data_IF_105454687619
#
_entry.id   IF_105454687619
#
_cell.length_a   1.000
_cell.length_b   1.000
_cell.length_c   1.000
_cell.angle_alpha   90.00
_cell.angle_beta   90.00
_cell.angle_gamma   90.00
#
_symmetry.space_group_name_H-M   'P 1'
#
loop_
_entity.id
_entity.type
_entity.pdbx_description
1 polymer ?
#
# COMPACT_ATOMS: atom_id res chain seq x y z
N UNK A 1 26.76 2.05 -5.73
CA UNK A 1 27.57 1.50 -5.43
C UNK A 1 28.81 1.92 -4.44
N UNK A 2 28.92 3.62 -4.20
CA UNK A 2 29.73 3.92 -3.36
C UNK A 2 29.78 3.59 -1.97
N UNK A 3 28.65 3.76 -1.45
CA UNK A 3 28.09 3.12 -0.10
C UNK A 3 28.65 1.82 0.29
N UNK A 4 28.68 0.65 -0.35
CA UNK A 4 28.84 -0.31 -0.14
C UNK A 4 30.28 -0.97 -0.14
N UNK A 5 31.39 0.30 -1.00
CA UNK A 5 32.66 0.10 -1.20
C UNK A 5 33.24 1.11 0.12
N UNK A 6 32.95 1.99 0.34
CA UNK A 6 32.99 2.38 1.74
C UNK A 6 32.94 2.08 3.25
N UNK A 7 31.77 0.80 3.10
CA UNK A 7 31.78 -0.12 4.28
C UNK A 7 32.43 -1.00 4.36
N UNK A 8 32.99 -1.49 3.32
CA UNK A 8 33.82 -2.90 3.17
C UNK A 8 35.49 -2.17 3.86
N UNK A 9 35.72 -0.51 3.26
CA UNK A 9 37.09 -0.29 3.66
C UNK A 9 37.18 -0.22 5.03
N UNK A 10 36.00 0.05 6.01
CA UNK A 10 35.90 0.35 7.16
C UNK A 10 36.04 -1.33 8.24
N UNK A 11 36.33 -2.08 7.51
CA UNK A 11 36.30 -3.82 8.43
C UNK A 11 35.08 -4.17 8.73
N UNK A 12 33.46 -2.87 8.86
CA UNK A 12 32.62 -3.40 9.06
C UNK A 12 31.65 -3.93 7.86
N UNK A 13 31.97 -4.61 6.76
CA UNK A 13 31.63 -4.90 6.06
C UNK A 13 30.58 -6.04 6.04
N UNK A 14 31.72 -7.18 6.50
CA UNK A 14 30.87 -8.73 6.71
C UNK A 14 30.22 -8.03 8.08
N UNK A 15 29.86 -7.52 9.04
CA UNK A 15 28.77 -7.25 10.12
C UNK A 15 27.71 -6.43 9.10
N UNK A 16 28.11 -5.48 8.41
CA UNK A 16 27.04 -4.91 7.77
C UNK A 16 26.20 -5.49 6.95
N UNK A 17 26.68 -6.45 6.35
CA UNK A 17 26.06 -7.33 4.96
C UNK A 17 25.14 -8.35 5.97
N UNK A 18 25.34 -8.66 7.22
CA UNK A 18 24.77 -10.30 8.06
C UNK A 18 23.74 -9.08 8.41
N UNK A 19 24.03 -7.89 9.05
CA UNK A 19 22.88 -7.17 9.33
C UNK A 19 21.70 -7.08 8.15
N UNK A 20 21.98 -6.39 7.68
CA UNK A 20 21.29 -6.03 6.00
C UNK A 20 20.54 -7.40 5.61
N UNK A 21 21.50 -8.64 5.74
CA UNK A 21 20.38 -9.97 5.33
C UNK A 21 19.41 -10.49 6.60
N UNK A 22 20.04 -10.71 7.61
CA UNK A 22 18.61 -10.92 8.74
C UNK A 22 17.54 -9.84 8.62
N UNK A 23 17.59 -8.78 8.67
CA UNK A 23 16.63 -7.28 8.74
C UNK A 23 15.76 -7.62 7.31
N UNK A 24 16.28 -8.32 6.12
CA UNK A 24 15.78 -8.23 4.83
C UNK A 24 14.59 -9.42 4.95
N UNK A 25 15.67 -10.53 5.59
CA UNK A 25 14.64 -11.93 5.82
C UNK A 25 13.71 -11.67 6.71
N UNK A 26 13.81 -10.88 7.67
CA UNK A 26 12.58 -10.77 8.74
C UNK A 26 11.71 -9.96 8.35
N UNK A 27 11.90 -8.60 7.75
CA UNK A 27 10.96 -7.88 6.96
C UNK A 27 10.23 -9.02 5.69
N UNK A 28 10.90 -9.51 5.20
CA UNK A 28 9.93 -10.39 4.05
C UNK A 28 9.74 -11.22 4.91
N UNK A 29 9.33 -12.15 5.73
CA UNK A 29 8.84 -12.98 6.22
C UNK A 29 7.50 -12.13 7.27
N UNK A 30 7.79 -11.01 7.74
CA UNK A 30 6.52 -10.70 8.52
C UNK A 30 5.53 -10.11 7.16
N UNK A 31 6.33 -9.87 6.24
CA UNK A 31 4.99 -9.10 4.96
C UNK A 31 4.25 -10.08 4.32
N UNK A 32 5.19 -11.63 4.17
CA UNK A 32 4.55 -12.95 4.16
C UNK A 32 3.14 -13.32 4.66
N UNK A 33 3.85 -13.40 6.24
CA UNK A 33 3.27 -13.54 7.43
C UNK A 33 1.43 -12.95 7.31
N UNK A 34 2.13 -11.00 7.43
CA UNK A 34 0.66 -10.35 6.97
C UNK A 34 -0.19 -10.63 6.09
N UNK A 35 0.77 -11.07 4.57
CA UNK A 35 -0.64 -11.03 3.63
C UNK A 35 -1.37 -12.41 3.83
N UNK A 36 -0.96 -13.32 4.72
CA UNK A 36 -1.42 -14.96 4.63
C UNK A 36 -2.52 -14.80 5.49
N UNK A 37 -2.59 -14.04 6.73
CA UNK A 37 -3.43 -13.67 7.76
C UNK A 37 -4.51 -12.41 7.31
N UNK A 38 -4.21 -11.68 6.08
CA UNK A 38 -5.11 -10.63 5.36
C UNK A 38 -5.86 -11.85 4.72
N UNK A 39 -5.20 -12.28 3.70
CA UNK A 39 -6.33 -13.21 2.97
C UNK A 39 -7.24 -14.38 3.63
N UNK A 40 -7.28 -14.73 5.02
CA UNK A 40 -7.78 -15.60 5.73
C UNK A 40 -8.43 -14.52 6.53
N UNK A 41 -8.25 -13.20 7.06
CA UNK A 41 -9.70 -12.55 7.01
C UNK A 41 -10.46 -11.79 5.82
N UNK A 42 -10.14 -11.93 4.48
CA UNK A 42 -11.13 -11.99 3.31
C UNK A 42 -11.75 -13.06 2.92
N UNK A 43 -11.24 -14.30 3.46
CA UNK A 43 -12.03 -15.50 3.19
C UNK A 43 -11.79 -16.65 4.05
N UNK A 44 -12.56 -17.12 4.43
CA UNK A 44 -12.37 -18.49 5.71
C UNK A 44 -12.42 -19.65 4.81
N UNK A 45 -12.09 -19.87 3.88
CA UNK A 45 -11.85 -21.20 2.89
C UNK A 45 -10.07 -20.57 2.16
N UNK A 46 -9.52 -19.78 2.42
CA UNK A 46 -8.59 -19.56 1.89
C UNK A 46 -7.59 -19.82 3.28
N UNK A 47 -6.18 -20.82 3.22
CA UNK A 47 -5.20 -21.07 4.14
C UNK A 47 -4.59 -19.86 4.51
N UNK A 48 -4.35 -19.09 5.13
CA UNK A 48 -3.29 -18.47 5.18
C UNK A 48 -2.02 -18.52 4.82
N UNK A 49 -1.44 -19.61 5.41
CA UNK A 49 -0.24 -20.61 5.12
C UNK A 49 0.37 -20.97 3.72
N UNK A 50 -0.83 -21.49 3.25
CA UNK A 50 -0.57 -21.68 1.99
C UNK A 50 -0.46 -20.35 0.45
N UNK A 51 -1.49 -19.12 0.88
CA UNK A 51 -1.26 -18.19 0.59
C UNK A 51 -0.49 -17.13 0.72
N UNK A 52 0.76 -17.85 1.90
CA UNK A 52 1.70 -16.88 2.14
C UNK A 52 2.88 -17.77 1.36
N UNK A 53 2.81 -18.93 1.25
CA UNK A 53 3.80 -19.61 0.46
C UNK A 53 3.69 -19.09 -0.53
N UNK A 54 2.51 -18.68 -1.68
CA UNK A 54 2.47 -18.52 -2.93
C UNK A 54 2.82 -17.21 -2.95
N UNK A 55 2.50 -16.15 -1.93
CA UNK A 55 2.83 -14.69 -2.50
C UNK A 55 4.14 -14.71 -2.33
N UNK A 56 5.49 -15.83 -1.41
CA UNK A 56 6.24 -15.81 -1.48
C UNK A 56 7.01 -16.25 -2.72
N UNK A 57 6.63 -17.43 -3.46
CA UNK A 57 6.82 -17.91 -4.83
C UNK A 57 7.04 -16.72 -5.87
N UNK A 58 5.80 -16.38 -5.93
CA UNK A 58 5.35 -15.30 -6.46
C UNK A 58 6.11 -13.93 -6.76
N UNK A 59 6.39 -13.81 -5.62
CA UNK A 59 6.98 -12.04 -5.21
C UNK A 59 8.30 -12.38 -6.17
N UNK A 60 9.31 -13.57 -5.65
CA UNK A 60 10.36 -14.31 -5.69
C UNK A 60 10.85 -13.94 -7.58
N UNK A 61 9.83 -14.75 -8.10
CA UNK A 61 9.50 -14.76 -9.39
C UNK A 61 9.54 -13.86 -10.18
N UNK A 62 8.71 -13.03 -10.09
CA UNK A 62 8.67 -11.74 -9.91
C UNK A 62 9.86 -10.70 -10.00
N UNK A 63 10.54 -10.91 -8.71
CA UNK A 63 11.78 -10.19 -8.44
C UNK A 63 12.60 -10.48 -9.50
N UNK A 64 12.95 -11.81 -9.99
CA UNK A 64 13.61 -12.53 -10.64
C UNK A 64 13.72 -11.78 -12.29
N UNK A 65 12.22 -12.17 -12.69
CA UNK A 65 12.11 -11.28 -13.89
C UNK A 65 11.76 -10.45 -14.27
N UNK A 66 11.77 -9.33 -13.50
CA UNK A 66 11.77 -7.96 -13.51
C UNK A 66 12.95 -7.09 -12.62
N UNK A 67 13.53 -6.43 -13.22
CA UNK A 67 15.18 -5.84 -12.39
C UNK A 67 14.25 -4.81 -12.12
N UNK A 68 14.43 -4.43 -11.05
CA UNK A 68 13.87 -3.06 -9.96
C UNK A 68 14.64 -2.23 -9.93
N UNK A 69 15.00 -1.39 -11.57
CA UNK A 69 16.06 -0.30 -11.38
C UNK A 69 15.35 0.77 -11.01
N UNK A 70 13.96 1.20 -11.10
CA UNK A 70 13.66 1.77 -10.76
C UNK A 70 12.15 1.68 -8.86
N UNK A 71 13.40 1.80 -8.59
CA UNK A 71 12.40 1.79 -7.05
C UNK A 71 11.38 2.37 -6.97
N UNK A 72 11.71 4.30 -7.30
CA UNK A 72 11.00 5.36 -7.02
C UNK A 72 9.65 5.06 -7.71
N UNK A 73 9.61 4.22 -8.95
CA UNK A 73 8.19 4.44 -10.07
C UNK A 73 7.47 3.64 -9.14
N UNK A 74 8.11 2.25 -8.68
CA UNK A 74 7.79 1.13 -7.48
C UNK A 74 6.46 1.72 -6.50
N UNK A 75 7.48 2.55 -5.48
CA UNK A 75 6.85 3.58 -4.50
C UNK A 75 5.82 4.38 -4.53
N UNK A 76 5.88 5.21 -6.20
CA UNK A 76 4.45 6.15 -6.22
C UNK A 76 3.56 5.08 -6.70
N UNK A 77 3.67 3.82 -7.29
CA UNK A 77 2.48 2.74 -8.15
C UNK A 77 1.89 2.43 -6.42
N UNK A 78 2.83 2.18 -5.60
CA UNK A 78 2.06 1.89 -4.15
C UNK A 78 1.39 3.02 -3.51
N UNK A 79 1.93 3.94 -3.67
CA UNK A 79 1.70 5.25 -2.75
C UNK A 79 0.01 5.34 -3.42
N UNK A 80 -0.19 5.32 -5.08
CA UNK A 80 -1.25 5.90 -5.86
C UNK A 80 -2.53 4.83 -5.33
N UNK A 81 -2.16 3.20 -5.28
CA UNK A 81 -3.55 2.78 -4.43
C UNK A 81 -3.24 2.79 -3.10
N UNK A 82 -2.71 2.51 -2.00
CA UNK A 82 -2.78 3.15 -0.81
C UNK A 82 -3.49 4.64 -0.22
N UNK A 83 -3.02 5.45 -0.84
CA UNK A 83 -2.95 6.67 -0.40
C UNK A 83 -4.82 6.94 -0.76
N UNK A 84 -5.29 7.01 -1.84
CA UNK A 84 -6.74 6.79 -1.39
C UNK A 84 -7.37 6.18 -0.78
N UNK A 85 -7.15 5.00 -0.56
CA UNK A 85 -7.81 3.94 0.29
C UNK A 85 -7.48 4.00 1.65
N UNK A 86 -6.44 4.86 2.46
CA UNK A 86 -6.55 5.43 3.53
C UNK A 86 -7.33 6.39 3.63
N UNK A 87 -6.74 7.51 2.60
CA UNK A 87 -8.25 9.04 2.80
C UNK A 87 -9.51 8.42 2.99
N UNK A 88 -10.17 7.07 2.23
CA UNK A 88 -11.55 6.76 2.06
C UNK A 88 -11.67 6.06 3.61
N UNK A 89 -10.69 5.19 4.57
CA UNK A 89 -11.00 4.78 5.51
C UNK A 89 -10.95 6.03 6.42
N UNK A 90 -10.07 7.11 6.85
CA UNK A 90 -10.06 8.07 7.59
C UNK A 90 -11.66 8.78 7.02
N UNK A 91 -12.22 9.28 5.98
CA UNK A 91 -13.45 9.77 5.86
C UNK A 91 -14.48 9.42 6.41
N UNK A 92 -14.85 8.07 6.48
CA UNK A 92 -16.10 7.26 6.52
C UNK A 92 -15.90 6.82 8.11
N UNK A 93 -14.18 6.87 9.14
CA UNK A 93 -14.50 6.71 10.42
C UNK A 93 -14.31 7.74 10.81
N UNK A 94 -13.65 8.79 10.79
CA UNK A 94 -13.74 9.67 11.73
C UNK A 94 -14.34 11.11 11.19
N UNK A 95 -14.69 11.25 10.09
CA UNK A 95 -15.46 12.08 9.49
C UNK A 95 -17.32 11.66 9.67
N UNK A 96 -17.43 11.00 8.56
CA UNK A 96 -18.76 10.39 8.45
C UNK A 96 -19.49 9.41 9.43
N UNK A 97 -18.13 8.73 10.87
CA UNK A 97 -18.83 7.88 11.50
C UNK A 97 -19.75 6.75 11.59
N UNK A 98 -19.07 6.36 10.40
CA UNK A 98 -20.10 5.16 9.97
C UNK A 98 -19.34 3.94 10.37
N UNK A 99 -19.58 3.23 10.63
CA UNK A 99 -18.78 1.71 11.25
C UNK A 99 -19.68 0.50 10.13
N UNK A 100 -19.08 0.59 9.15
CA UNK A 100 -19.85 -0.37 8.63
C UNK A 100 -19.22 -1.90 8.64
N UNK A 101 -18.14 -1.74 9.21
CA UNK A 101 -17.81 -3.72 9.47
C UNK A 101 -18.74 -4.60 8.98
N UNK A 102 -19.68 -4.93 8.42
CA UNK A 102 -20.81 -5.72 8.19
C UNK A 102 -20.72 -5.88 6.62
N UNK A 103 -20.20 -4.74 6.08
CA UNK A 103 -20.55 -4.86 4.37
C UNK A 103 -18.84 -4.66 4.24
N UNK A 104 -18.85 -6.10 3.70
CA UNK A 104 -17.25 -6.53 2.90
C UNK A 104 -16.95 -5.76 1.07
N UNK A 105 -17.52 -5.27 0.69
CA UNK A 105 -17.52 -4.13 -0.19
C UNK A 105 -18.62 -2.99 -0.51
N UNK A 106 -18.10 -1.82 -0.35
CA UNK A 106 -19.15 -0.85 -0.79
C UNK A 106 -18.31 -0.79 -1.89
N UNK A 107 -19.70 -0.61 -3.15
CA UNK A 107 -19.21 0.13 -4.45
C UNK A 107 -19.26 1.56 -4.56
N UNK A 108 -19.53 2.27 -3.95
CA UNK A 108 -19.30 3.62 -4.04
C UNK A 108 -17.83 4.13 -3.40
N UNK A 109 -17.54 2.87 -2.40
CA UNK A 109 -16.31 3.61 -1.70
C UNK A 109 -14.94 3.16 -2.86
N UNK A 110 -15.62 2.13 -3.41
CA UNK A 110 -14.58 1.40 -4.22
C UNK A 110 -14.71 2.76 -5.69
N UNK A 111 -15.25 3.09 -6.07
CA UNK A 111 -15.38 3.79 -7.00
C UNK A 111 -14.75 5.03 -6.74
N UNK A 112 -15.17 5.89 -5.66
CA UNK A 112 -13.96 6.85 -4.99
C UNK A 112 -12.88 6.60 -4.68
N UNK A 113 -12.41 5.29 -4.59
CA UNK A 113 -11.24 5.40 -4.40
C UNK A 113 -10.27 5.06 -5.95
N UNK A 114 -11.45 4.24 -6.59
CA UNK A 114 -10.91 4.46 -8.28
C UNK A 114 -10.11 5.93 -9.06
N UNK A 115 -11.47 6.63 -8.38
CA UNK A 115 -11.41 7.83 -8.74
C UNK A 115 -9.97 8.84 -7.89
N UNK A 116 -9.91 8.69 -7.15
CA UNK A 116 -8.49 8.68 -6.36
C UNK A 116 -7.16 8.30 -6.95
N UNK A 117 -7.17 7.16 -7.16
CA UNK A 117 -6.28 6.27 -7.92
C UNK A 117 -6.06 7.18 -9.03
N UNK A 118 -6.79 7.42 -9.56
CA UNK A 118 -6.74 8.35 -11.13
C UNK A 118 -6.16 9.59 -10.91
N UNK A 119 -6.95 10.23 -10.07
CA UNK A 119 -6.19 11.51 -9.45
C UNK A 119 -4.83 11.42 -9.08
N UNK A 120 -4.13 10.66 -8.67
CA UNK A 120 -2.74 10.48 -7.84
C UNK A 120 -2.11 10.53 -9.50
N UNK A 121 -2.23 9.33 -10.29
CA UNK A 121 -1.23 9.35 -11.53
C UNK A 121 -1.73 10.76 -12.40
N UNK A 122 -2.17 11.58 -12.28
CA UNK A 122 -2.51 12.87 -12.94
C UNK A 122 -1.99 13.66 -12.34
N UNK A 123 -1.89 14.01 -11.15
CA UNK A 123 -1.00 14.58 -10.15
C UNK A 123 0.44 14.22 -10.51
N UNK A 124 0.51 13.46 -10.77
CA UNK A 124 2.29 12.79 -11.14
C UNK A 124 2.62 13.21 -12.12
N UNK A 125 1.58 13.87 -13.21
CA UNK A 125 2.66 15.05 -14.02
C UNK A 125 2.68 16.44 -13.68
N UNK A 126 2.25 17.08 -12.51
CA UNK A 126 2.23 18.11 -12.29
C UNK A 126 3.58 18.29 -10.84
N UNK A 127 4.93 19.37 -11.05
CA UNK A 127 5.50 19.16 -9.96
C UNK A 127 5.22 19.51 -8.68
N UNK A 128 4.39 19.33 -7.85
CA UNK A 128 3.70 20.11 -6.98
C UNK A 128 5.25 19.73 -5.41
N UNK A 129 5.53 20.85 -5.04
CA UNK A 129 6.69 20.60 -4.04
C UNK A 129 6.73 20.16 -2.45
N UNK A 130 4.91 19.78 -2.38
CA UNK A 130 4.42 19.34 -1.26
C UNK A 130 5.04 17.27 -1.27
N UNK A 131 4.82 16.88 -2.77
CA UNK A 131 5.01 15.35 -3.06
C UNK A 131 3.44 15.59 -3.57
N UNK A 132 2.88 14.15 -3.98
CA UNK A 132 2.00 13.60 -4.75
C UNK A 132 0.50 13.26 -3.74
N UNK A 133 1.07 12.61 -2.51
CA UNK A 133 0.16 11.64 -1.45
C UNK A 133 -0.36 12.57 -0.80
N UNK A 134 -0.42 14.13 0.01
CA UNK A 134 -0.89 14.61 0.43
C UNK A 134 -2.10 15.52 -0.53
N UNK A 135 -2.01 16.20 -1.18
CA UNK A 135 -2.87 16.60 -1.76
C UNK A 135 -3.97 15.34 -2.71
N UNK A 136 -3.25 14.32 -2.53
CA UNK A 136 -4.49 12.98 -3.23
C UNK A 136 -5.35 12.72 -2.14
N UNK A 137 -4.68 12.92 -1.09
CA UNK A 137 -5.26 12.17 -0.17
C UNK A 137 -6.64 13.49 0.27
N UNK A 138 -6.34 14.61 0.43
CA UNK A 138 -7.28 15.77 1.00
C UNK A 138 -8.30 15.83 -0.17
N UNK A 139 -7.95 15.60 -1.33
CA UNK A 139 -8.86 15.44 -2.55
C UNK A 139 -9.98 14.68 -2.26
N UNK A 140 -9.42 13.11 -2.14
CA UNK A 140 -10.06 11.93 -1.79
C UNK A 140 -10.88 11.91 -0.98
N UNK A 141 -10.56 12.76 0.09
CA UNK A 141 -11.21 13.20 1.76
C UNK A 141 -13.13 13.46 1.10
N UNK A 142 -12.57 15.23 0.12
CA UNK A 142 -12.73 15.98 -0.70
C UNK A 142 -14.25 15.19 -1.27
N UNK A 143 -14.06 14.37 -1.83
CA UNK A 143 -14.82 13.41 -2.88
C UNK A 143 -15.55 12.70 -1.66
N UNK A 144 -15.52 11.83 -0.93
CA UNK A 144 -16.28 11.33 0.05
C UNK A 144 -17.46 12.13 0.60
N UNK A 145 -16.64 13.20 0.99
CA UNK A 145 -18.11 13.94 1.67
C UNK A 145 -18.77 15.09 0.64
N UNK A 146 -18.50 15.18 -0.61
CA UNK A 146 -18.94 15.73 -1.74
C UNK A 146 -20.07 14.49 -2.27
N UNK A 147 -20.00 13.11 -2.55
CA UNK A 147 -20.54 11.53 -2.09
C UNK A 147 -21.83 11.78 -1.40
N UNK A 148 -21.32 11.88 -0.06
CA UNK A 148 -22.33 11.64 1.17
C UNK A 148 -23.04 13.09 1.40
N UNK A 149 -22.96 13.96 0.74
CA UNK A 149 -24.05 15.00 0.29
C UNK A 149 -25.02 15.05 -0.51
N UNK A 150 -24.57 14.18 -2.26
CA UNK A 150 -25.03 13.74 -3.34
C UNK A 150 -25.97 12.87 -2.92
N UNK A 151 -25.57 11.65 -1.98
CA UNK A 151 -26.78 10.92 -1.74
C UNK A 151 -26.38 10.28 -0.54
N UNK A 152 -27.19 10.78 0.55
CA UNK A 152 -27.13 10.19 1.86
C UNK A 152 -27.51 9.02 1.65
N UNK A 153 -26.71 8.23 2.62
CA UNK A 153 -26.74 6.70 2.54
C UNK A 153 -27.63 6.36 3.98
N UNK A 154 -28.75 6.02 4.14
CA UNK A 154 -29.60 5.78 5.29
C UNK A 154 -28.55 4.80 6.37
N UNK A 155 -28.49 5.97 7.52
CA UNK A 155 -27.97 4.61 8.64
C UNK A 155 -28.99 3.66 8.89
N UNK A 156 -28.80 2.54 8.63
CA UNK A 156 -29.60 1.43 9.25
C UNK A 156 -28.18 0.92 10.85
#
# INVERSE_FOLDING_TARGET
EMCIRDRVKAGLGIAALIILVFSTVTTTFLDAWSAGISAESLSAKLNGKKTAIAVTVIGTAAAILFPMDDITGFLYLIGSVFAPMIAVQIADHFILHRDRFAVAADARNLVIWLVGFIAYRLLMGVDTPVGYTLPDMVLTVVLCLLAEKVKPTKQM
#
